data_IF_115337562535
#
_entry.id   IF_115337562535
#
_cell.length_a   1.000
_cell.length_b   1.000
_cell.length_c   1.000
_cell.angle_alpha   90.00
_cell.angle_beta   90.00
_cell.angle_gamma   90.00
#
_symmetry.space_group_name_H-M   'P 1'
#
loop_
_entity.id
_entity.type
_entity.pdbx_description
1 polymer ?
#
# COMPACT_ATOMS: atom_id res chain seq x y z
N UNK A 1 -29.14 5.64 23.99
CA UNK A 1 -27.97 4.67 23.31
C UNK A 1 -26.58 5.52 23.03
N UNK A 2 -25.78 4.89 23.78
CA UNK A 2 -24.39 5.08 24.09
C UNK A 2 -23.83 4.60 22.40
N UNK A 3 -23.00 5.72 21.69
CA UNK A 3 -22.37 5.35 20.45
C UNK A 3 -21.02 4.81 20.43
N UNK A 4 -20.77 3.77 20.54
CA UNK A 4 -19.23 3.31 21.19
C UNK A 4 -18.58 3.34 19.79
N UNK A 5 -17.94 4.88 19.78
CA UNK A 5 -16.91 4.93 18.37
C UNK A 5 -15.50 3.97 18.23
N UNK A 6 -15.82 3.22 17.06
CA UNK A 6 -14.99 2.22 16.65
C UNK A 6 -13.73 3.00 16.78
N UNK A 7 -12.57 1.97 17.02
CA UNK A 7 -10.98 3.09 17.71
C UNK A 7 -10.57 3.17 16.06
N UNK A 8 -10.32 4.57 16.16
CA UNK A 8 -9.60 5.11 14.32
C UNK A 8 -8.42 4.20 14.45
N UNK A 9 -7.66 3.86 13.48
CA UNK A 9 -6.73 2.69 13.23
C UNK A 9 -5.77 3.76 12.72
N UNK A 10 -4.58 4.22 12.77
CA UNK A 10 -3.71 4.68 12.87
C UNK A 10 -3.36 4.42 11.17
N UNK A 11 -3.66 5.89 10.80
CA UNK A 11 -2.85 6.28 8.70
C UNK A 11 -1.68 6.40 9.08
N UNK A 12 -1.04 5.89 8.60
CA UNK A 12 0.32 6.13 8.62
C UNK A 12 0.83 7.26 7.70
N UNK A 13 1.98 8.00 8.12
CA UNK A 13 2.31 9.06 7.36
C UNK A 13 2.11 9.49 5.54
N UNK A 14 2.23 9.97 5.16
CA UNK A 14 2.40 10.12 3.59
C UNK A 14 3.50 9.50 2.86
N UNK A 15 3.16 9.28 1.69
CA UNK A 15 4.17 8.71 0.73
C UNK A 15 5.35 9.41 0.49
N UNK A 16 6.57 8.92 0.56
CA UNK A 16 7.63 10.61 0.10
C UNK A 16 7.38 10.28 -1.58
N UNK A 17 8.06 11.47 -1.96
CA UNK A 17 8.09 11.74 -3.23
C UNK A 17 8.71 11.20 -4.56
N UNK A 18 9.82 10.38 -3.96
CA UNK A 18 10.22 9.06 -4.28
C UNK A 18 9.88 7.55 -4.86
N UNK A 19 8.78 7.48 -4.06
CA UNK A 19 7.60 6.55 -3.61
C UNK A 19 6.64 7.16 -4.70
N UNK A 20 6.35 7.87 -4.98
CA UNK A 20 4.90 8.40 -5.95
C UNK A 20 5.68 8.84 -7.39
N UNK A 21 6.93 8.90 -7.57
CA UNK A 21 7.69 8.97 -8.97
C UNK A 21 7.77 7.93 -9.17
N UNK A 22 8.07 6.74 -8.42
CA UNK A 22 8.12 5.16 -8.82
C UNK A 22 6.77 4.68 -9.62
N UNK A 23 5.34 5.04 -8.84
CA UNK A 23 4.47 4.82 -9.51
C UNK A 23 3.98 5.10 -10.55
N UNK A 24 4.45 6.30 -10.80
CA UNK A 24 4.61 7.75 -12.53
C UNK A 24 5.32 6.42 -13.12
N UNK A 25 6.29 5.54 -12.83
CA UNK A 25 7.27 5.38 -13.76
C UNK A 25 6.47 4.00 -14.14
N UNK A 26 5.99 3.45 -13.55
CA UNK A 26 4.91 2.50 -13.64
C UNK A 26 4.23 2.07 -14.58
N UNK A 27 3.76 3.66 -14.66
CA UNK A 27 2.64 3.85 -15.43
C UNK A 27 2.66 4.54 -16.77
N UNK A 28 4.34 4.36 -17.20
CA UNK A 28 4.76 5.21 -18.41
C UNK A 28 4.72 6.52 -18.20
N UNK A 29 5.36 7.19 -19.65
CA UNK A 29 5.81 8.32 -19.47
C UNK A 29 4.52 9.70 -19.72
N UNK A 30 4.45 10.59 -18.97
CA UNK A 30 3.68 11.32 -18.48
C UNK A 30 2.21 10.91 -17.57
N UNK A 31 2.84 9.59 -17.06
CA UNK A 31 1.89 9.30 -16.12
C UNK A 31 2.00 10.49 -14.96
N UNK A 32 0.92 10.69 -13.80
CA UNK A 32 1.23 11.40 -12.96
C UNK A 32 0.15 11.43 -11.88
N UNK A 33 0.35 11.39 -10.36
CA UNK A 33 -0.47 11.24 -9.39
C UNK A 33 -1.04 12.48 -9.30
N UNK A 34 -2.72 11.97 -9.25
CA UNK A 34 -3.56 13.31 -9.08
C UNK A 34 -4.23 13.27 -7.35
N UNK A 35 -4.26 12.00 -7.06
CA UNK A 35 -4.77 12.04 -5.88
C UNK A 35 -4.06 11.21 -4.97
N UNK A 36 -3.51 11.79 -3.43
CA UNK A 36 -2.86 10.76 -2.37
C UNK A 36 -4.34 10.51 -1.30
N UNK A 37 -4.64 9.13 -1.10
CA UNK A 37 -5.45 9.06 0.01
C UNK A 37 -5.27 8.40 1.40
N UNK A 38 -5.18 8.42 1.91
CA UNK A 38 -4.25 7.36 3.32
C UNK A 38 -5.64 6.78 3.39
N UNK A 39 -5.29 5.13 3.89
CA UNK A 39 -5.68 4.24 3.73
C UNK A 39 -6.32 3.69 5.78
N UNK A 40 -7.06 3.33 6.37
CA UNK A 40 -6.38 2.81 7.55
C UNK A 40 -6.00 1.47 7.38
N UNK A 41 -5.03 1.41 8.11
CA UNK A 41 -4.41 -0.22 7.73
C UNK A 41 -3.86 -0.77 8.89
N UNK A 42 -3.34 -1.79 9.42
CA UNK A 42 -2.78 -2.21 10.97
C UNK A 42 -1.45 -1.94 10.71
N UNK A 43 -1.23 -1.94 12.26
CA UNK A 43 0.49 -1.45 12.77
C UNK A 43 1.58 -2.17 11.73
N UNK A 44 1.41 -2.91 10.72
CA UNK A 44 2.94 -3.66 10.16
C UNK A 44 2.81 -2.75 8.76
N UNK A 45 1.96 -2.55 7.95
CA UNK A 45 2.05 -1.69 6.89
C UNK A 45 1.01 -0.87 6.61
N UNK A 46 1.38 0.38 5.38
CA UNK A 46 0.88 1.68 5.14
C UNK A 46 -0.48 1.49 4.38
N UNK A 47 -1.04 1.62 3.76
CA UNK A 47 -2.15 2.17 2.50
C UNK A 47 -2.53 2.67 2.10
N UNK A 48 -2.53 3.72 1.32
CA UNK A 48 -2.59 4.46 0.44
C UNK A 48 -3.56 4.28 -1.00
N UNK A 49 -4.96 4.66 -1.03
CA UNK A 49 -5.58 4.79 -2.11
C UNK A 49 -4.85 5.93 -2.99
N UNK A 50 -4.31 5.80 -4.68
CA UNK A 50 -3.95 6.21 -5.49
C UNK A 50 -4.73 6.67 -6.81
N UNK A 51 -5.13 8.13 -7.31
CA UNK A 51 -5.89 8.03 -8.58
C UNK A 51 -4.18 8.66 -9.33
N UNK A 52 -4.14 8.34 -10.75
CA UNK A 52 -2.99 8.31 -11.55
C UNK A 52 -3.83 8.44 -12.56
N UNK A 53 -3.40 9.15 -13.32
CA UNK A 53 -3.65 9.72 -14.91
C UNK A 53 -2.24 9.14 -15.41
N UNK A 54 -2.62 8.28 -16.72
CA UNK A 54 -1.80 7.72 -18.03
C UNK A 54 -1.64 9.31 -18.64
N UNK A 55 0.17 9.03 -19.56
CA UNK A 55 -0.11 10.05 -20.47
C UNK A 55 -0.86 10.03 -21.36
N UNK A 56 -1.72 8.76 -21.75
CA UNK A 56 -2.80 8.82 -23.00
C UNK A 56 -4.27 9.16 -22.05
N UNK A 57 -4.25 10.04 -21.33
CA UNK A 57 -5.47 9.81 -20.44
C UNK A 57 -6.31 9.17 -19.80
N UNK A 58 -5.92 7.66 -19.58
CA UNK A 58 -6.77 7.02 -18.59
C UNK A 58 -6.03 6.75 -17.27
N UNK A 59 -7.82 6.57 -16.93
CA UNK A 59 -7.31 7.29 -15.02
C UNK A 59 -7.06 5.37 -14.74
N UNK A 60 -6.04 5.47 -13.42
CA UNK A 60 -5.98 3.95 -12.68
C UNK A 60 -6.18 4.32 -11.05
N UNK A 61 -6.92 3.65 -10.49
CA UNK A 61 -7.04 3.67 -9.38
C UNK A 61 -6.23 2.33 -8.23
N UNK A 62 -5.33 3.10 -7.61
CA UNK A 62 -4.54 1.65 -7.07
C UNK A 62 -4.58 1.94 -5.80
N UNK A 63 -3.47 1.15 -5.12
CA UNK A 63 -3.70 1.15 -3.69
C UNK A 63 -1.73 0.77 -3.77
N UNK A 64 -1.44 2.01 -3.27
CA UNK A 64 0.39 1.73 -2.42
C UNK A 64 -0.02 1.11 -1.46
N UNK A 65 0.79 0.00 -0.92
CA UNK A 65 1.20 -0.54 0.37
C UNK A 65 2.43 -0.41 0.54
N UNK A 66 2.91 0.05 1.53
CA UNK A 66 4.36 -0.09 2.49
C UNK A 66 4.52 -0.93 3.51
N UNK A 67 5.40 -0.84 3.95
CA UNK A 67 5.78 -2.10 5.12
C UNK A 67 6.64 -0.91 5.76
N UNK A 68 5.62 -0.74 7.57
CA UNK A 68 6.23 -0.16 8.21
C UNK A 68 7.35 -1.19 8.82
N UNK A 69 8.62 -0.18 9.42
CA UNK A 69 9.82 -1.03 10.39
C UNK A 69 9.01 -0.56 11.31
N UNK A 70 8.68 -1.98 11.79
CA UNK A 70 7.89 -1.88 13.67
C UNK A 70 8.85 -0.63 14.32
N UNK A 71 7.91 0.18 15.17
CA UNK A 71 7.93 1.48 15.72
C UNK A 71 8.41 1.04 17.37
N UNK A 72 9.47 0.26 17.30
CA UNK A 72 10.41 0.11 19.00
C UNK A 72 11.75 0.07 18.62
N UNK A 73 12.23 1.12 19.24
CA UNK A 73 14.08 1.14 19.68
C UNK A 73 14.40 0.62 21.00
N UNK A 74 14.26 -0.41 21.09
CA UNK A 74 15.25 -1.41 21.52
C UNK A 74 16.64 -1.93 21.20
N UNK A 75 17.73 -1.94 21.69
CA UNK A 75 18.95 -1.98 21.29
C UNK A 75 18.94 -3.93 21.01
N UNK A 76 19.18 -4.53 19.89
CA UNK A 76 18.73 -6.00 19.72
C UNK A 76 17.84 -6.54 18.41
N UNK A 77 16.46 -5.20 18.27
CA UNK A 77 15.83 -5.41 17.38
C UNK A 77 15.80 -5.34 16.23
N UNK A 78 16.56 -6.52 15.55
CA UNK A 78 16.73 -7.23 13.93
C UNK A 78 16.01 -6.11 13.39
N UNK A 79 16.20 -5.39 12.32
CA UNK A 79 15.97 -4.92 11.29
C UNK A 79 14.74 -5.59 10.18
N UNK A 80 13.69 -6.46 10.67
CA UNK A 80 13.40 -7.83 10.08
C UNK A 80 11.37 -7.64 10.59
N UNK A 81 10.76 -6.60 10.52
CA UNK A 81 9.62 -6.84 10.43
C UNK A 81 9.08 -7.40 8.68
N UNK A 82 9.92 -7.65 8.08
CA UNK A 82 9.51 -8.77 7.11
C UNK A 82 9.71 -9.65 8.18
N UNK A 83 9.13 -10.50 8.77
CA UNK A 83 9.02 -11.75 9.50
C UNK A 83 8.88 -12.58 8.11
N UNK A 84 9.59 -14.00 7.23
CA UNK A 84 9.42 -14.81 6.02
C UNK A 84 7.41 -14.29 5.44
N UNK A 85 7.02 -14.06 6.65
CA UNK A 85 5.76 -14.92 6.33
C UNK A 85 5.20 -13.37 5.46
N UNK A 86 5.42 -12.26 5.60
CA UNK A 86 4.93 -11.02 5.17
C UNK A 86 6.17 -10.36 4.19
N UNK A 87 6.54 -11.02 3.11
CA UNK A 87 7.18 -10.72 1.83
C UNK A 87 6.31 -10.15 0.87
N UNK A 88 6.52 -9.12 0.46
CA UNK A 88 5.93 -8.66 -1.09
C UNK A 88 5.97 -9.35 -2.26
N UNK A 89 6.88 -10.64 -2.20
CA UNK A 89 7.23 -11.28 -3.19
C UNK A 89 6.23 -12.35 -2.98
N UNK A 90 5.92 -12.51 -1.40
CA UNK A 90 4.82 -13.56 -1.05
C UNK A 90 3.34 -13.14 -1.26
N UNK A 91 3.43 -12.09 -1.11
CA UNK A 91 1.71 -11.50 -1.51
C UNK A 91 1.95 -11.65 -2.82
N UNK A 92 2.60 -10.95 -3.64
CA UNK A 92 2.64 -10.65 -4.91
C UNK A 92 2.36 -12.42 -6.08
N UNK A 93 2.89 -13.51 -5.16
CA UNK A 93 2.89 -14.70 -5.55
C UNK A 93 1.20 -15.00 -5.23
N UNK A 94 1.05 -15.08 -4.24
CA UNK A 94 -0.25 -15.22 -3.60
C UNK A 94 -2.00 -14.17 -4.36
N UNK A 95 -1.44 -13.04 -5.14
CA UNK A 95 -2.15 -12.23 -5.16
C UNK A 95 -2.30 -12.92 -7.10
N UNK A 96 -1.07 -13.35 -7.42
CA UNK A 96 -0.98 -13.98 -9.23
C UNK A 96 -1.77 -15.26 -9.06
N UNK A 97 -1.62 -16.16 -7.97
CA UNK A 97 -2.51 -17.67 -7.80
C UNK A 97 -4.06 -17.24 -7.91
N UNK A 98 -4.68 -16.12 -7.08
CA UNK A 98 -5.85 -16.10 -6.40
C UNK A 98 -6.62 -15.30 -7.96
N UNK A 99 -5.65 -14.45 -9.30
CA UNK A 99 -6.28 -13.78 -10.21
C UNK A 99 -6.90 -14.98 -10.85
N UNK A 100 -7.13 -16.24 -10.88
CA UNK A 100 -7.57 -16.82 -11.69
C UNK A 100 -8.68 -17.63 -11.04
N UNK A 101 -9.06 -17.34 -9.54
CA UNK A 101 -10.19 -18.22 -8.81
C UNK A 101 -11.65 -16.81 -9.06
N UNK A 102 -12.71 -17.95 -8.51
CA UNK A 102 -13.95 -16.83 -8.12
C UNK A 102 -13.43 -15.80 -7.36
N UNK A 103 -12.56 -15.95 -6.36
CA UNK A 103 -12.79 -15.04 -5.15
C UNK A 103 -12.44 -13.48 -5.45
N UNK A 104 -13.06 -12.37 -5.43
CA UNK A 104 -12.94 -10.88 -5.36
C UNK A 104 -11.26 -10.76 -4.95
N UNK A 105 -10.64 -10.44 -5.96
CA UNK A 105 -8.93 -10.22 -5.50
C UNK A 105 -8.61 -8.97 -6.39
N UNK A 106 -7.41 -8.21 -5.50
CA UNK A 106 -6.77 -6.70 -6.29
C UNK A 106 -6.11 -7.44 -7.53
N UNK A 107 -6.35 -6.62 -8.84
CA UNK A 107 -5.39 -6.95 -9.91
C UNK A 107 -4.02 -6.38 -9.38
N UNK A 108 -2.69 -7.15 -9.73
CA UNK A 108 -1.43 -6.53 -10.13
C UNK A 108 -1.06 -5.86 -11.40
#
# INVERSE_FOLDING_TARGET
>A
MTHTQAPCLPTGGSPAGAALRWVEECLGKGAEVRTVRPLPGGGAHTNHALLVESGSGSTHELVLRRWTASQEPGPGHLRHSATAAFSPEREIAALALLAGCEIPTPAL
#
